data_IF_729912574891
#
_entry.id   IF_729912574891
#
_cell.length_a   1.000
_cell.length_b   1.000
_cell.length_c   1.000
_cell.angle_alpha   90.00
_cell.angle_beta   90.00
_cell.angle_gamma   90.00
#
_symmetry.space_group_name_H-M   'P 1'
#
loop_
_entity.id
_entity.type
_entity.pdbx_description
1 polymer ?
#
# COMPACT_ATOMS: atom_id res chain seq x y z
N UNK A 1 6.43 2.07 -7.69
CA UNK A 1 6.24 0.74 -6.92
C UNK A 1 7.18 -0.87 -7.35
N UNK A 2 8.52 -0.20 -7.80
CA UNK A 2 9.82 -1.09 -8.37
C UNK A 2 10.30 -2.07 -6.89
N UNK A 3 10.73 -2.69 -7.11
CA UNK A 3 11.51 -3.55 -5.64
C UNK A 3 13.04 -3.21 -5.31
N UNK A 4 13.66 -2.66 -6.27
CA UNK A 4 15.11 -2.42 -6.78
C UNK A 4 15.28 -1.06 -6.41
N UNK A 5 15.87 -0.93 -5.55
CA UNK A 5 16.73 0.16 -4.20
C UNK A 5 17.23 1.03 -5.20
N UNK A 6 17.94 0.98 -5.79
CA UNK A 6 18.87 1.88 -7.08
C UNK A 6 17.46 2.48 -7.93
N UNK A 7 16.89 1.52 -8.72
CA UNK A 7 15.55 2.45 -8.99
C UNK A 7 15.03 2.87 -8.47
N UNK A 8 13.91 2.48 -7.15
CA UNK A 8 13.70 3.79 -6.02
C UNK A 8 13.99 5.02 -5.82
N UNK A 9 15.78 5.55 -6.05
CA UNK A 9 16.34 6.19 -6.05
C UNK A 9 16.31 7.27 -7.33
N UNK A 10 16.60 6.54 -8.01
CA UNK A 10 16.43 7.36 -9.62
C UNK A 10 14.74 7.54 -10.00
N UNK A 11 13.67 7.14 -9.82
CA UNK A 11 12.92 7.56 -9.11
C UNK A 11 12.42 8.37 -8.81
N UNK A 12 13.02 8.29 -7.58
CA UNK A 12 12.86 9.58 -6.18
C UNK A 12 13.53 10.34 -7.65
N UNK A 13 14.83 10.97 -7.41
CA UNK A 13 15.50 11.64 -8.29
C UNK A 13 14.81 12.73 -9.32
N UNK A 14 14.06 11.86 -10.47
CA UNK A 14 13.01 11.96 -11.68
C UNK A 14 12.00 13.09 -10.57
N UNK A 15 11.42 12.64 -9.58
CA UNK A 15 10.39 13.12 -8.50
C UNK A 15 11.06 14.44 -8.34
N UNK A 16 12.24 14.41 -7.82
CA UNK A 16 12.39 15.55 -7.07
C UNK A 16 12.98 16.57 -8.37
N UNK A 17 13.13 16.33 -8.71
CA UNK A 17 13.63 17.24 -10.43
C UNK A 17 12.41 18.10 -11.15
N UNK A 18 10.98 17.49 -10.24
CA UNK A 18 10.09 18.63 -10.89
C UNK A 18 10.23 19.87 -9.76
N UNK A 19 11.10 19.51 -9.08
CA UNK A 19 10.88 21.25 -7.82
C UNK A 19 9.72 21.70 -7.57
N UNK A 20 8.79 20.35 -7.27
CA UNK A 20 7.98 21.04 -6.25
C UNK A 20 8.06 21.32 -5.30
N UNK A 21 8.13 23.02 -4.65
CA UNK A 21 8.49 23.74 -3.44
C UNK A 21 8.13 22.81 -2.19
N UNK A 22 7.04 21.93 -2.52
CA UNK A 22 6.28 21.44 -0.65
C UNK A 22 7.05 20.36 -0.77
N UNK A 23 8.09 19.45 -1.85
CA UNK A 23 8.47 18.41 -1.58
C UNK A 23 10.01 18.52 -0.90
N UNK A 24 11.08 19.40 -2.03
CA UNK A 24 12.36 20.04 -1.69
C UNK A 24 12.47 20.02 -0.56
N UNK A 25 11.71 20.21 0.53
CA UNK A 25 12.38 21.01 2.11
C UNK A 25 12.55 19.31 2.47
N UNK A 26 12.20 17.85 2.60
CA UNK A 26 12.23 16.92 2.57
C UNK A 26 12.93 15.46 1.89
N UNK A 27 13.47 16.33 0.85
CA UNK A 27 14.25 15.37 -0.15
C UNK A 27 15.18 14.61 0.62
N UNK A 28 16.09 15.51 1.64
CA UNK A 28 17.15 14.06 2.23
C UNK A 28 16.01 13.15 3.19
N UNK A 29 15.31 13.28 3.73
CA UNK A 29 14.43 12.56 4.18
C UNK A 29 13.83 11.57 3.43
N UNK A 30 13.87 11.76 2.25
CA UNK A 30 12.88 10.64 1.18
C UNK A 30 14.18 9.55 1.13
N UNK A 31 15.56 10.63 0.67
CA UNK A 31 16.61 9.67 0.44
C UNK A 31 16.76 8.46 1.19
N UNK A 32 16.88 9.07 2.78
CA UNK A 32 17.00 8.14 3.82
C UNK A 32 16.34 6.98 3.71
N UNK A 33 14.69 7.28 3.71
CA UNK A 33 14.22 6.51 3.47
C UNK A 33 13.97 5.22 2.38
N UNK A 34 14.33 5.89 0.84
CA UNK A 34 15.16 4.84 0.47
C UNK A 34 16.49 3.54 0.73
N UNK A 35 17.04 4.68 1.55
CA UNK A 35 18.57 3.84 2.13
C UNK A 35 18.01 2.66 2.99
N UNK A 36 18.46 1.57 2.81
CA UNK A 36 17.89 0.41 3.49
C UNK A 36 19.26 0.94 5.62
N UNK A 37 20.15 0.80 5.42
CA UNK A 37 20.71 1.37 6.53
C UNK A 37 20.36 2.44 6.79
N UNK A 38 19.32 3.40 6.88
CA UNK A 38 19.13 4.52 7.30
C UNK A 38 17.72 4.27 7.66
N UNK A 39 16.87 3.63 7.08
CA UNK A 39 15.15 3.39 6.95
C UNK A 39 14.54 2.96 8.38
N UNK A 40 15.24 2.60 9.60
CA UNK A 40 14.55 2.48 10.63
C UNK A 40 14.78 3.36 11.25
N UNK A 41 15.84 4.17 11.40
CA UNK A 41 16.11 5.24 11.94
C UNK A 41 15.24 6.65 11.44
N UNK A 42 14.98 6.63 10.47
CA UNK A 42 14.50 7.59 9.72
C UNK A 42 13.27 7.53 9.50
N UNK A 43 12.11 6.14 10.31
CA UNK A 43 10.75 6.28 10.73
C UNK A 43 10.77 6.56 11.94
N UNK A 44 11.91 6.43 12.49
CA UNK A 44 12.05 7.17 13.90
C UNK A 44 11.63 8.41 14.14
N UNK A 45 12.65 9.07 13.65
CA UNK A 45 13.15 10.86 13.55
C UNK A 45 11.55 11.30 12.56
N UNK A 46 11.29 11.11 11.43
CA UNK A 46 9.98 11.43 10.18
C UNK A 46 9.00 10.81 10.78
N UNK A 47 8.29 11.52 11.76
CA UNK A 47 6.80 10.79 12.14
C UNK A 47 5.85 11.67 11.41
N UNK A 48 5.20 10.57 10.69
CA UNK A 48 3.85 11.12 9.58
C UNK A 48 2.64 11.24 10.95
N UNK A 49 2.61 11.15 11.95
CA UNK A 49 1.18 11.68 12.47
C UNK A 49 1.02 12.98 12.72
N UNK A 50 0.10 13.67 12.51
CA UNK A 50 -0.58 14.95 12.71
C UNK A 50 0.02 16.10 13.58
N UNK A 51 0.33 15.69 14.75
CA UNK A 51 1.14 15.96 16.02
C UNK A 51 2.42 16.39 15.50
N UNK A 52 3.08 15.25 14.85
CA UNK A 52 4.50 16.08 14.56
C UNK A 52 4.63 16.75 13.68
N UNK A 53 5.33 18.19 13.64
CA UNK A 53 5.93 19.16 12.64
C UNK A 53 6.46 18.57 12.09
N UNK A 54 7.07 17.16 11.63
CA UNK A 54 8.08 16.90 10.99
C UNK A 54 7.40 17.05 9.44
N UNK A 55 6.32 17.54 9.33
CA UNK A 55 5.60 17.68 7.70
C UNK A 55 4.48 18.51 8.06
N UNK A 56 4.79 19.89 7.07
CA UNK A 56 3.84 21.19 7.14
C UNK A 56 2.61 20.18 6.51
N UNK A 57 1.00 20.61 6.91
CA UNK A 57 -0.10 20.15 6.09
C UNK A 57 -0.14 20.94 4.91
N UNK A 58 0.37 21.73 4.47
CA UNK A 58 0.72 21.92 3.06
C UNK A 58 0.87 21.03 2.37
N UNK A 59 2.22 20.89 2.45
CA UNK A 59 2.91 20.03 2.14
C UNK A 59 2.40 18.35 2.05
N UNK A 60 1.64 18.55 2.99
CA UNK A 60 1.17 16.43 3.22
C UNK A 60 0.72 15.94 1.91
N UNK A 61 -0.25 16.55 1.08
CA UNK A 61 -0.51 15.99 -0.34
C UNK A 61 -0.10 15.85 -1.25
N UNK A 62 1.27 16.29 -1.39
CA UNK A 62 2.28 16.04 -2.07
C UNK A 62 3.63 14.95 -1.72
N UNK A 63 3.54 15.05 0.02
CA UNK A 63 4.74 14.08 0.58
C UNK A 63 4.39 12.60 0.55
N UNK A 64 3.14 12.47 1.40
CA UNK A 64 2.63 11.29 2.14
C UNK A 64 2.32 10.34 0.47
N UNK A 65 1.63 10.95 -0.31
CA UNK A 65 1.93 9.95 -1.84
C UNK A 65 3.15 9.46 -2.56
N UNK A 66 4.18 10.39 -1.93
CA UNK A 66 5.67 9.65 -2.27
C UNK A 66 5.78 8.51 -1.19
N UNK A 67 5.77 8.53 0.09
CA UNK A 67 6.42 8.05 1.29
C UNK A 67 5.80 6.69 1.11
N UNK A 68 4.33 6.73 0.79
CA UNK A 68 3.50 5.62 0.86
C UNK A 68 4.05 4.57 -0.28
N UNK A 69 4.24 5.36 -1.42
CA UNK A 69 4.85 4.51 -2.62
C UNK A 69 6.22 3.77 -2.36
N UNK A 70 7.47 4.72 -1.67
CA UNK A 70 8.13 4.14 -1.29
C UNK A 70 8.08 2.78 -0.25
N UNK A 71 7.36 2.80 0.85
CA UNK A 71 7.07 2.36 2.08
C UNK A 71 6.35 1.17 1.49
N UNK A 72 5.76 1.24 0.59
CA UNK A 72 5.02 -0.17 -0.59
C UNK A 72 5.98 -1.12 -0.90
N UNK A 73 7.07 -0.45 -1.81
CA UNK A 73 8.00 -1.14 -2.52
C UNK A 73 8.77 -1.59 -1.79
N UNK A 74 9.44 -0.96 -0.24
CA UNK A 74 10.05 -1.80 0.89
C UNK A 74 9.37 -2.54 1.37
N UNK A 75 8.08 -2.66 1.76
CA UNK A 75 7.28 -4.59 2.36
C UNK A 75 7.02 -4.97 0.77
N UNK A 76 7.02 -4.71 -0.27
CA UNK A 76 6.88 -5.91 -1.12
C UNK A 76 7.96 -6.88 -1.50
N UNK A 77 9.61 -5.60 -1.23
CA UNK A 77 10.45 -6.34 -1.41
C UNK A 77 10.62 -7.74 -1.02
N UNK A 78 11.15 -8.73 -2.03
CA UNK A 78 11.61 -10.17 -1.70
C UNK A 78 12.89 -10.22 -0.62
N UNK A 79 13.90 -9.37 -1.30
CA UNK A 79 15.48 -9.04 -0.25
C UNK A 79 15.92 -9.64 1.07
N UNK A 80 14.34 -8.94 1.90
CA UNK A 80 14.49 -9.00 3.12
C UNK A 80 13.64 -10.58 3.86
N UNK A 81 12.85 -10.98 3.12
CA UNK A 81 12.21 -12.53 3.41
C UNK A 81 13.24 -13.97 3.32
N UNK A 82 14.25 -13.40 3.28
CA UNK A 82 15.70 -14.91 3.47
C UNK A 82 15.80 -14.72 4.82
N UNK A 83 16.08 -14.29 5.51
CA UNK A 83 16.51 -14.17 6.72
C UNK A 83 15.13 -14.30 8.30
N UNK A 84 15.07 -15.70 8.24
CA UNK A 84 14.61 -15.98 9.61
C UNK A 84 13.26 -15.18 10.12
N UNK A 85 12.16 -14.84 9.62
CA UNK A 85 11.45 -13.49 9.77
C UNK A 85 11.77 -11.84 9.46
N UNK A 86 12.69 -11.51 9.15
CA UNK A 86 12.85 -10.23 9.22
C UNK A 86 12.03 -9.16 7.69
N UNK A 87 11.44 -10.20 7.04
CA UNK A 87 10.50 -9.67 5.83
C UNK A 87 8.97 -9.06 7.11
N UNK A 88 8.45 -10.08 8.23
CA UNK A 88 7.42 -9.58 8.60
C UNK A 88 7.81 -8.39 9.50
N UNK A 89 8.98 -8.68 10.56
CA UNK A 89 9.33 -7.61 11.02
C UNK A 89 9.28 -5.89 10.22
N UNK A 90 10.24 -5.84 9.11
CA UNK A 90 9.86 -4.78 8.27
C UNK A 90 8.10 -4.80 7.82
N UNK A 91 7.76 -5.83 7.39
CA UNK A 91 6.39 -5.14 7.21
C UNK A 91 5.14 -4.42 8.50
N UNK A 92 5.34 -5.03 9.73
CA UNK A 92 4.95 -4.62 10.95
C UNK A 92 5.42 -3.13 11.38
N UNK A 93 7.14 -2.86 11.34
CA UNK A 93 7.28 -1.19 11.32
C UNK A 93 6.92 -0.42 10.59
N UNK A 94 6.65 -1.02 9.39
CA UNK A 94 5.92 0.08 8.07
C UNK A 94 4.63 0.23 8.48
N UNK A 95 4.03 -0.61 8.62
CA UNK A 95 2.28 -0.79 8.82
C UNK A 95 1.94 0.19 10.66
N UNK A 96 2.98 0.00 11.33
CA UNK A 96 2.86 0.63 12.76
C UNK A 96 3.41 2.21 12.81
N UNK A 97 4.12 2.87 11.43
CA UNK A 97 4.65 4.21 11.20
C UNK A 97 3.38 4.57 10.28
N UNK A 98 2.44 3.71 9.62
CA UNK A 98 1.54 4.08 8.71
C UNK A 98 0.17 4.37 9.43
N UNK A 99 0.00 3.80 10.83
CA UNK A 99 -0.81 3.89 11.47
C UNK A 99 -1.14 5.29 12.05
N UNK A 100 0.59 6.21 11.97
CA UNK A 100 0.21 7.86 12.22
C UNK A 100 -0.56 8.48 10.93
N UNK A 101 -0.88 7.66 9.79
CA UNK A 101 -1.67 8.58 8.67
C UNK A 101 -3.06 8.84 8.97
N UNK A 102 -3.89 9.87 8.47
CA UNK A 102 -5.09 10.22 8.18
C UNK A 102 -5.71 9.04 7.96
N UNK A 103 -7.08 9.20 7.37
CA UNK A 103 -8.19 8.02 6.98
C UNK A 103 -7.96 8.59 5.55
N UNK A 104 -7.66 9.82 5.06
CA UNK A 104 -7.33 10.07 3.74
C UNK A 104 -5.92 9.65 2.92
N UNK A 105 -5.24 9.68 3.67
CA UNK A 105 -3.77 9.03 3.51
C UNK A 105 -3.98 7.44 3.96
N UNK A 106 -4.74 6.62 4.35
CA UNK A 106 -4.82 5.31 4.79
C UNK A 106 -5.37 5.20 3.18
N UNK A 107 -6.57 6.18 3.24
CA UNK A 107 -7.32 5.36 2.05
C UNK A 107 -6.34 5.11 0.61
N UNK A 108 -5.76 6.49 0.07
CA UNK A 108 -4.70 6.10 -0.21
C UNK A 108 -3.78 5.17 -0.53
N UNK A 109 -3.52 4.57 0.35
CA UNK A 109 -2.53 2.98 0.92
C UNK A 109 -3.36 2.20 0.14
N UNK A 110 -4.77 2.37 0.66
CA UNK A 110 -5.14 1.20 0.29
C UNK A 110 -5.95 0.97 -1.47
N UNK A 111 -6.03 2.31 -1.64
CA UNK A 111 -6.16 2.49 -3.41
C UNK A 111 -5.12 1.55 -3.79
N UNK A 112 -3.63 2.70 -3.33
CA UNK A 112 -2.41 1.85 -4.23
C UNK A 112 -2.43 0.50 -3.90
N UNK A 113 -2.00 -0.27 -2.61
CA UNK A 113 -1.96 -1.28 -2.67
C UNK A 113 -2.85 -2.41 -2.88
N UNK A 114 -4.32 -2.51 -3.15
CA UNK A 114 -5.38 -3.18 -3.80
C UNK A 114 -5.46 -2.32 -5.20
N UNK A 115 -4.21 -1.79 -5.89
CA UNK A 115 -4.90 -0.76 -7.47
C UNK A 115 -5.12 -2.07 -8.45
N UNK A 116 -5.03 -3.54 -8.38
CA UNK A 116 -5.37 -4.10 -9.23
C UNK A 116 -6.88 -4.84 -8.99
N UNK A 117 -7.61 -4.36 -8.23
CA UNK A 117 -8.91 -4.32 -7.58
C UNK A 117 -9.73 -3.45 -7.79
N UNK A 118 -9.07 -1.80 -8.03
CA UNK A 118 -9.56 -0.61 -7.36
C UNK A 118 -11.24 -0.51 -8.54
N UNK A 119 -11.14 -1.13 -9.53
CA UNK A 119 -12.35 -0.78 -10.40
C UNK A 119 -13.53 -1.47 -9.47
N UNK A 120 -13.33 -2.80 -8.62
CA UNK A 120 -14.10 -3.11 -7.81
C UNK A 120 -14.77 -2.59 -6.64
N UNK A 121 -13.22 -1.72 -6.41
CA UNK A 121 -13.76 -0.57 -4.64
C UNK A 121 -14.61 0.00 -5.21
N UNK A 122 -15.33 0.53 -5.54
CA UNK A 122 -15.88 1.73 -6.50
C UNK A 122 -17.55 1.16 -6.61
N UNK A 123 -17.68 -0.27 -6.70
CA UNK A 123 -18.96 -0.63 -7.24
C UNK A 123 -19.76 -1.26 -6.23
N UNK A 124 -20.68 -1.07 -6.92
CA UNK A 124 -21.75 -1.95 -5.76
C UNK A 124 -21.18 -3.51 -5.47
N UNK A 125 -21.59 -4.41 -4.36
CA UNK A 125 -21.36 -5.69 -4.54
C UNK A 125 -22.50 -6.17 -5.52
N UNK A 126 -23.20 -6.06 -5.98
CA UNK A 126 -24.15 -6.72 -7.36
C UNK A 126 -23.11 -6.42 -8.34
N UNK A 127 -22.77 -5.19 -8.34
CA UNK A 127 -22.00 -4.75 -9.44
C UNK A 127 -20.72 -5.69 -9.89
N UNK A 128 -19.85 -5.65 -8.66
CA UNK A 128 -18.52 -6.63 -8.56
C UNK A 128 -19.05 -8.09 -8.94
N UNK A 129 -20.19 -8.57 -8.53
CA UNK A 129 -20.44 -9.61 -8.69
C UNK A 129 -20.85 -10.19 -10.94
N UNK A 130 -21.82 -9.69 -11.06
CA UNK A 130 -21.60 -9.40 -12.31
C UNK A 130 -20.29 -9.38 -13.49
N UNK A 131 -19.62 -7.74 -12.63
CA UNK A 131 -18.42 -8.09 -13.83
C UNK A 131 -17.45 -8.63 -13.68
N UNK A 132 -17.47 -9.68 -12.66
CA UNK A 132 -16.18 -10.95 -12.49
C UNK A 132 -17.07 -12.39 -12.93
N UNK A 133 -18.44 -12.02 -13.20
CA UNK A 133 -18.77 -13.59 -14.12
C UNK A 133 -18.83 -13.43 -15.09
N UNK A 134 -19.22 -11.97 -15.96
CA UNK A 134 -18.75 -11.43 -17.23
C UNK A 134 -17.50 -11.82 -17.87
N UNK A 135 -16.46 -11.31 -17.06
CA UNK A 135 -15.14 -11.25 -17.58
C UNK A 135 -13.89 -12.40 -16.99
N UNK A 136 -14.53 -13.06 -16.50
CA UNK A 136 -14.21 -14.32 -15.99
C UNK A 136 -13.24 -14.97 -17.36
N UNK A 137 -12.22 -15.53 -17.56
CA UNK A 137 -11.03 -16.15 -18.14
C UNK A 137 -10.71 -17.60 -17.59
N UNK A 138 -10.79 -18.25 -17.75
CA UNK A 138 -10.34 -19.52 -17.29
C UNK A 138 -9.04 -19.69 -17.35
N UNK A 139 -8.96 -19.67 -18.75
CA UNK A 139 -7.37 -19.39 -18.92
C UNK A 139 -6.05 -18.68 -18.33
N UNK A 140 -6.89 -17.66 -17.70
CA UNK A 140 -5.93 -16.32 -16.84
C UNK A 140 -6.59 -16.23 -15.58
N UNK A 141 -6.78 -17.51 -14.90
CA UNK A 141 -7.23 -17.17 -13.39
C UNK A 141 -5.86 -16.15 -12.39
N UNK A 142 -6.60 -15.57 -11.72
CA UNK A 142 -5.60 -15.00 -10.32
C UNK A 142 -5.02 -16.43 -9.64
N UNK A 143 -3.66 -16.81 -10.02
CA UNK A 143 -2.77 -17.75 -9.34
C UNK A 143 -2.53 -17.73 -8.06
N UNK A 144 -2.98 -19.15 -7.49
CA UNK A 144 -2.80 -19.13 -5.80
C UNK A 144 -1.65 -18.11 -5.33
N UNK A 145 -0.44 -18.26 -5.75
CA UNK A 145 0.39 -17.39 -4.60
C UNK A 145 0.15 -16.13 -4.99
N UNK A 146 -0.70 -15.70 -6.19
CA UNK A 146 -0.62 -14.43 -6.39
C UNK A 146 -2.71 -14.08 -5.39
N UNK A 147 -3.33 -15.04 -5.02
CA UNK A 147 -4.55 -14.70 -4.38
C UNK A 147 -3.44 -15.02 -2.75
N UNK A 148 -2.95 -15.62 -2.34
CA UNK A 148 -2.23 -15.96 -1.24
C UNK A 148 -1.56 -14.41 -0.83
N UNK A 149 -0.88 -13.67 -1.43
CA UNK A 149 -0.34 -12.64 -1.51
C UNK A 149 -1.19 -11.14 -1.28
N UNK A 150 -2.42 -11.18 -1.60
CA UNK A 150 -3.49 -10.45 -1.51
C UNK A 150 -4.02 -10.86 -0.10
N UNK A 151 -4.01 -11.75 0.27
CA UNK A 151 -4.93 -11.91 1.53
C UNK A 151 -4.07 -11.62 2.67
N UNK A 152 -2.72 -12.20 2.38
CA UNK A 152 -1.54 -11.77 3.49
C UNK A 152 -1.81 -10.42 4.20
N UNK A 153 -1.52 -9.12 2.30
CA UNK A 153 -1.74 -7.80 2.49
C UNK A 153 -2.85 -7.39 3.22
N UNK A 154 -4.20 -8.19 2.90
CA UNK A 154 -5.90 -7.95 3.59
C UNK A 154 -5.26 -7.99 5.13
N UNK A 155 -4.74 -9.36 5.51
CA UNK A 155 -4.65 -9.79 6.96
C UNK A 155 -4.33 -8.65 7.77
N UNK A 156 -2.74 -7.98 7.35
CA UNK A 156 -2.18 -7.03 7.84
C UNK A 156 -2.41 -5.51 7.86
N UNK A 157 -3.44 -5.13 6.48
CA UNK A 157 -4.25 -3.68 6.59
C UNK A 157 -5.43 -3.91 7.64
N UNK A 158 -6.04 -5.28 7.68
CA UNK A 158 -7.22 -5.10 8.79
C UNK A 158 -6.52 -5.64 10.06
N UNK A 159 -5.50 -5.53 11.03
CA UNK A 159 -4.48 -5.85 11.89
C UNK A 159 -4.16 -4.99 12.75
N UNK A 160 -3.54 -3.79 11.51
CA UNK A 160 -2.92 -2.58 12.04
C UNK A 160 -4.10 -1.45 11.74
N UNK A 161 -4.76 -1.24 11.11
CA UNK A 161 -5.79 -0.16 10.60
C UNK A 161 -7.14 -0.19 10.86
N UNK A 162 -8.25 -1.78 11.49
CA UNK A 162 -9.14 -2.30 11.08
C UNK A 162 -9.83 -1.62 12.27
N UNK A 163 -9.08 -0.78 13.38
CA UNK A 163 -9.92 -0.20 14.68
C UNK A 163 -9.95 1.18 14.17
N UNK A 164 -9.40 1.98 13.42
CA UNK A 164 -8.89 2.97 12.50
C UNK A 164 -10.18 3.70 11.01
N UNK A 165 -10.34 2.85 10.64
CA UNK A 165 -11.38 2.95 9.34
C UNK A 165 -12.90 3.41 10.30
N UNK A 166 -13.26 4.51 9.29
CA UNK A 166 -14.55 4.57 9.42
C UNK A 166 -15.96 3.82 8.51
N UNK A 167 -16.55 3.66 8.88
CA UNK A 167 -17.49 3.43 8.06
C UNK A 167 -17.31 2.61 6.39
N UNK A 168 -16.92 4.24 5.88
CA UNK A 168 -17.00 3.92 4.50
C UNK A 168 -15.92 3.42 3.73
N UNK A 169 -14.63 4.10 4.66
CA UNK A 169 -13.30 2.77 4.19
C UNK A 169 -13.00 1.67 4.42
N UNK A 170 -14.13 1.21 5.68
CA UNK A 170 -13.98 0.06 6.14
C UNK A 170 -15.48 -1.24 5.13
N UNK A 171 -16.29 0.04 4.73
CA UNK A 171 -17.09 -0.60 3.06
C UNK A 171 -16.17 -1.05 1.99
N UNK A 172 -15.79 0.00 1.62
CA UNK A 172 -14.30 0.05 0.18
C UNK A 172 -13.29 -1.19 0.86
N UNK A 173 -12.91 -1.09 1.94
CA UNK A 173 -11.88 -2.43 2.39
C UNK A 173 -12.68 -4.02 1.89
N UNK A 174 -13.78 -3.82 2.78
CA UNK A 174 -14.12 -5.17 3.01
C UNK A 174 -15.01 -5.92 1.38
N UNK A 175 -15.23 -4.57 0.04
CA UNK A 175 -15.34 -4.90 -0.69
C UNK A 175 -14.37 -5.42 -1.94
N UNK A 176 -12.91 -5.43 -1.01
CA UNK A 176 -11.74 -6.09 -1.75
C UNK A 176 -11.62 -7.17 -1.15
N UNK A 177 -12.32 -7.52 -0.35
CA UNK A 177 -12.40 -9.45 0.07
C UNK A 177 -13.43 -9.80 -0.23
N UNK A 178 -14.37 -9.46 -0.37
CA UNK A 178 -15.87 -9.71 -1.08
C UNK A 178 -15.02 -10.14 -3.00
N UNK A 179 -14.63 -8.77 -3.50
CA UNK A 179 -14.63 -9.11 -4.76
C UNK A 179 -13.39 -10.73 -5.22
N UNK A 180 -12.68 -10.81 -4.33
CA UNK A 180 -11.53 -11.96 -4.21
C UNK A 180 -12.11 -12.84 -4.05
N UNK A 181 -13.29 -13.07 -2.88
CA UNK A 181 -13.97 -14.39 -2.81
C UNK A 181 -15.38 -14.48 -4.29
N UNK A 182 -15.79 -13.70 -4.68
CA UNK A 182 -16.52 -13.69 -6.09
C UNK A 182 -15.53 -14.16 -6.74
N UNK A 183 -14.15 -13.70 -7.21
CA UNK A 183 -13.69 -14.40 -8.16
C UNK A 183 -13.41 -15.95 -7.99
N UNK A 184 -12.86 -16.58 -6.93
CA UNK A 184 -12.65 -18.02 -6.52
C UNK A 184 -14.13 -18.38 -6.28
N UNK A 185 -15.17 -18.18 -6.27
CA UNK A 185 -16.62 -18.42 -6.41
C UNK A 185 -16.89 -18.87 -8.19
N UNK A 186 -16.63 -17.67 -8.63
CA UNK A 186 -17.10 -18.10 -10.09
C UNK A 186 -15.83 -18.92 -10.93
N UNK A 187 -15.01 -18.88 -10.54
CA UNK A 187 -13.95 -20.21 -10.90
C UNK A 187 -14.41 -21.33 -10.56
N UNK A 188 -15.11 -21.63 -9.57
CA UNK A 188 -15.32 -22.95 -8.97
C UNK A 188 -16.95 -23.32 -9.23
N UNK A 189 -17.12 -22.27 -10.07
CA UNK A 189 -18.80 -22.75 -11.00
C UNK A 189 -18.33 -23.32 -11.73
N UNK A 190 -17.38 -22.48 -13.00
CA UNK A 190 -17.35 -22.36 -13.93
C UNK A 190 -16.12 -23.41 -14.64
N UNK A 191 -15.77 -24.13 -13.81
CA UNK A 191 -14.50 -25.00 -14.00
C UNK A 191 -15.04 -26.39 -13.52
#
# INVERSE_FOLDING_TARGET
KHKNPGLQKYALDCVLNYKNKSVIPYKNNLHNLVDEKKFKDELTQFKITKESEAIQPDHREHVIPIVLRILYGKMTTKLAADKKGGGQTRRSLIMRYLSGCNEDELKMFIDMAFSYLKDYITMDTKEIYKSILKNIDLKSVISPGKLHSILNLFDVVREYFGGYMKDKLLSEFFKIFYAVCSNVASVLSNG
#
